data_IF_931054481927
#
_entry.id   IF_931054481927
#
_cell.length_a   1.000
_cell.length_b   1.000
_cell.length_c   1.000
_cell.angle_alpha   90.00
_cell.angle_beta   90.00
_cell.angle_gamma   90.00
#
_symmetry.space_group_name_H-M   'P 1'
#
loop_
_entity.id
_entity.type
_entity.pdbx_description
1 polymer ?
#
# COMPACT_ATOMS: atom_id res chain seq x y z
N UNK A 1 6.42 -11.84 -32.44
CA UNK A 1 6.46 -12.39 -31.30
C UNK A 1 7.93 -12.72 -30.11
N UNK A 2 7.78 -14.12 -30.35
CA UNK A 2 8.79 -14.61 -28.71
C UNK A 2 10.35 -13.77 -29.38
N UNK A 3 10.65 -13.46 -30.42
CA UNK A 3 12.22 -12.69 -30.33
C UNK A 3 11.95 -10.76 -29.79
N UNK A 4 10.69 -10.70 -29.52
CA UNK A 4 10.70 -9.34 -28.88
C UNK A 4 10.31 -9.13 -27.43
N UNK A 5 9.76 -11.05 -26.99
CA UNK A 5 10.10 -11.20 -25.33
C UNK A 5 11.44 -11.41 -25.11
N UNK A 6 12.01 -12.06 -26.15
CA UNK A 6 13.84 -12.38 -25.62
C UNK A 6 14.43 -11.04 -25.19
N UNK A 7 14.08 -10.13 -26.50
CA UNK A 7 14.62 -8.70 -25.94
C UNK A 7 14.64 -8.25 -24.76
N UNK A 8 13.77 -8.46 -23.74
CA UNK A 8 13.27 -7.61 -22.54
C UNK A 8 14.12 -8.96 -21.37
N UNK A 9 14.81 -9.97 -21.95
CA UNK A 9 15.39 -10.63 -21.04
C UNK A 9 16.81 -10.31 -21.39
N UNK A 10 17.58 -9.33 -22.04
CA UNK A 10 18.58 -9.08 -22.26
C UNK A 10 19.34 -7.87 -21.21
N UNK A 11 20.80 -7.84 -20.64
CA UNK A 11 20.79 -6.56 -20.49
C UNK A 11 20.94 -5.37 -21.30
N UNK A 12 20.26 -4.63 -21.09
CA UNK A 12 20.09 -4.09 -19.12
C UNK A 12 19.12 -4.49 -19.08
N UNK A 13 18.28 -4.10 -19.80
CA UNK A 13 16.47 -4.17 -19.30
C UNK A 13 16.17 -5.10 -18.54
N UNK A 14 16.59 -6.43 -18.66
CA UNK A 14 16.08 -7.49 -17.33
C UNK A 14 16.39 -7.04 -16.31
N UNK A 15 17.57 -6.46 -15.81
CA UNK A 15 17.87 -5.97 -14.10
C UNK A 15 16.52 -4.27 -14.14
N UNK A 16 16.38 -3.74 -14.88
CA UNK A 16 15.15 -2.37 -14.51
C UNK A 16 13.97 -3.31 -14.82
N UNK A 17 13.92 -4.41 -15.54
CA UNK A 17 12.87 -4.75 -15.52
C UNK A 17 11.87 -6.09 -14.12
N UNK A 18 13.54 -6.77 -13.63
CA UNK A 18 13.17 -7.27 -12.28
C UNK A 18 12.90 -5.92 -11.09
N UNK A 19 14.17 -4.93 -10.90
CA UNK A 19 13.70 -3.86 -10.41
C UNK A 19 12.35 -3.52 -10.02
N UNK A 20 11.77 -3.05 -11.28
CA UNK A 20 10.39 -2.55 -11.35
C UNK A 20 9.48 -3.42 -11.34
N UNK A 21 9.47 -4.68 -11.13
CA UNK A 21 8.30 -5.81 -10.88
C UNK A 21 8.07 -5.92 -9.11
N UNK A 22 9.22 -6.07 -8.50
CA UNK A 22 9.58 -6.19 -6.86
C UNK A 22 8.69 -4.79 -6.33
N UNK A 23 9.39 -3.72 -7.11
CA UNK A 23 9.27 -2.42 -6.66
C UNK A 23 7.42 -2.19 -6.54
N UNK A 24 7.15 -3.01 -7.32
CA UNK A 24 5.03 -2.83 -8.18
C UNK A 24 4.50 -3.87 -7.37
N UNK A 25 5.30 -4.93 -7.25
CA UNK A 25 4.57 -6.29 -6.46
C UNK A 25 4.67 -5.43 -4.92
N UNK A 26 5.42 -4.94 -3.95
CA UNK A 26 5.66 -4.29 -2.97
C UNK A 26 4.25 -3.07 -2.58
N UNK A 27 4.29 -2.30 -3.62
CA UNK A 27 3.56 -1.17 -3.64
C UNK A 27 1.75 -1.53 -3.48
N UNK A 28 2.13 -2.44 -4.93
CA UNK A 28 0.16 -2.85 -5.25
C UNK A 28 0.08 -4.01 -3.33
N UNK A 29 0.85 -4.12 -3.23
CA UNK A 29 0.47 -5.40 -2.05
C UNK A 29 0.53 -4.77 -0.82
N UNK A 30 0.83 -3.65 -0.47
CA UNK A 30 0.55 -2.80 0.55
C UNK A 30 -0.59 -1.65 0.11
N UNK A 31 -0.62 -1.29 -1.06
CA UNK A 31 -2.04 -0.86 -1.28
C UNK A 31 -3.13 -1.07 -1.75
N UNK A 32 -3.08 -2.64 -1.86
CA UNK A 32 -4.90 -3.45 -1.72
C UNK A 32 -4.93 -3.72 -0.58
N UNK A 33 -3.67 -4.72 0.17
CA UNK A 33 -4.33 -5.14 1.42
C UNK A 33 -4.52 -4.14 2.30
N UNK A 34 -4.34 -2.83 2.76
CA UNK A 34 -5.07 -2.05 3.93
C UNK A 34 -6.05 -1.59 3.54
N UNK A 35 -6.17 -1.33 1.94
CA UNK A 35 -7.25 -0.70 1.61
C UNK A 35 -8.84 -1.46 1.40
N UNK A 36 -7.96 -3.00 0.98
CA UNK A 36 -9.47 -3.89 1.44
C UNK A 36 -9.40 -3.94 3.42
N UNK A 37 -8.75 -4.04 3.81
CA UNK A 37 -9.16 -4.27 5.30
C UNK A 37 -9.51 -2.99 5.88
N UNK A 38 -9.02 -2.08 5.53
CA UNK A 38 -9.52 -0.53 6.00
C UNK A 38 -10.99 -0.86 6.44
N UNK A 39 -12.44 -1.27 5.88
CA UNK A 39 -12.84 -1.10 6.41
C UNK A 39 -13.44 -1.88 7.54
N UNK A 40 -13.10 -3.37 7.61
CA UNK A 40 -13.03 -3.91 8.29
C UNK A 40 -12.22 -3.40 9.80
N UNK A 41 -11.04 -2.77 9.75
CA UNK A 41 -10.27 -2.04 10.90
C UNK A 41 -11.50 -0.82 11.47
N UNK A 42 -12.05 -0.17 10.74
CA UNK A 42 -12.94 0.82 11.12
C UNK A 42 -14.33 0.28 11.52
N UNK A 43 -14.77 -1.19 10.94
CA UNK A 43 -15.94 -2.02 11.81
C UNK A 43 -15.53 -2.49 12.73
N UNK A 44 -14.67 -2.90 13.44
CA UNK A 44 -14.06 -3.34 14.34
C UNK A 44 -13.58 -2.02 15.71
N UNK A 45 -13.58 -0.88 14.56
CA UNK A 45 -13.18 0.56 15.87
C UNK A 45 -14.38 0.80 16.06
N UNK A 46 -15.51 0.59 15.65
CA UNK A 46 -16.67 1.09 15.57
C UNK A 46 -17.30 0.72 16.51
N UNK A 47 -17.46 -0.94 16.11
CA UNK A 47 -17.99 -1.88 17.76
C UNK A 47 -17.60 -1.79 19.26
N UNK A 48 -16.54 -1.60 19.21
CA UNK A 48 -15.35 -1.12 20.16
C UNK A 48 -15.84 0.52 20.94
N UNK A 49 -16.48 1.42 19.81
CA UNK A 49 -16.38 2.25 20.28
C UNK A 49 -17.00 3.00 21.90
N UNK A 50 -17.85 2.33 22.38
CA UNK A 50 -17.98 2.97 23.73
C UNK A 50 -17.15 1.77 24.58
N UNK A 51 -16.34 0.98 24.38
CA UNK A 51 -15.36 0.52 25.55
C UNK A 51 -13.98 1.28 25.01
N UNK A 52 -13.61 2.05 24.12
CA UNK A 52 -12.78 2.84 24.03
C UNK A 52 -13.09 4.31 24.70
N UNK A 53 -14.12 4.31 24.43
CA UNK A 53 -14.56 6.06 25.51
C UNK A 53 -13.98 5.50 27.02
N UNK A 54 -14.30 4.42 27.44
CA UNK A 54 -14.07 4.17 28.71
C UNK A 54 -12.70 3.77 29.58
N UNK A 55 -12.33 3.17 28.51
CA UNK A 55 -10.57 1.73 28.59
C UNK A 55 -9.62 2.82 27.79
N UNK A 56 -9.79 3.90 27.17
CA UNK A 56 -8.50 4.30 25.83
C UNK A 56 -8.67 3.55 24.71
N UNK A 57 -8.71 3.84 23.33
CA UNK A 57 -8.17 3.05 22.21
C UNK A 57 -6.98 2.67 22.09
N UNK A 58 -7.35 1.56 21.59
CA UNK A 58 -5.79 0.73 20.71
C UNK A 58 -6.09 0.50 20.02
N UNK A 59 -5.84 0.39 18.79
CA UNK A 59 -5.74 -0.69 17.49
C UNK A 59 -5.36 -2.05 17.97
N UNK A 60 -4.37 -2.48 18.38
CA UNK A 60 -4.14 -4.03 19.02
C UNK A 60 -5.38 -4.70 19.56
N UNK A 61 -5.07 -4.15 20.53
CA UNK A 61 -6.44 -4.73 21.40
C UNK A 61 -7.83 -4.48 20.50
N UNK A 62 -8.26 -3.86 19.87
CA UNK A 62 -9.33 -3.69 18.96
C UNK A 62 -9.82 -4.57 17.56
N UNK A 63 -8.04 -4.64 17.17
CA UNK A 63 -8.35 -5.76 16.00
C UNK A 63 -8.22 -7.33 16.72
N UNK A 64 -7.92 -7.59 17.77
CA UNK A 64 -7.89 -8.66 18.84
C UNK A 64 -9.37 -9.37 18.41
N UNK A 65 -10.26 -8.47 18.15
CA UNK A 65 -11.72 -9.09 17.82
C UNK A 65 -12.05 -9.73 16.71
N UNK A 66 -11.08 -9.65 15.69
CA UNK A 66 -11.08 -9.93 14.23
C UNK A 66 -10.86 -11.72 14.35
N UNK A 67 -10.01 -11.44 15.18
CA UNK A 67 -9.89 -13.27 15.43
C UNK A 67 -10.64 -14.15 16.46
N UNK A 68 -11.02 -15.28 15.91
CA UNK A 68 -12.43 -15.54 16.63
C UNK A 68 -11.96 -16.53 17.38
N UNK A 69 -12.32 -16.01 18.97
CA UNK A 69 -11.43 -17.35 19.64
C UNK A 69 -12.79 -18.77 19.78
N UNK A 70 -11.98 -19.73 19.79
CA UNK A 70 -12.82 -21.37 19.72
C UNK A 70 -13.54 -21.46 20.88
N UNK A 71 -13.76 -20.85 21.65
CA UNK A 71 -14.73 -20.67 23.03
C UNK A 71 -16.16 -20.65 21.94
N UNK A 72 -16.83 -21.81 21.43
CA UNK A 72 -18.09 -21.63 20.94
C UNK A 72 -19.03 -20.84 21.83
N UNK A 73 -19.40 -19.33 22.00
CA UNK A 73 -20.41 -18.61 22.48
C UNK A 73 -21.62 -18.91 21.86
N UNK A 74 -23.01 -19.71 22.54
CA UNK A 74 -23.91 -20.02 22.19
C UNK A 74 -24.25 -18.57 22.16
N UNK A 75 -24.12 -17.55 21.98
CA UNK A 75 -24.87 -16.44 21.55
C UNK A 75 -25.35 -16.37 20.29
N UNK A 76 -26.71 -15.69 20.27
CA UNK A 76 -26.60 -14.58 19.01
C UNK A 76 -25.66 -13.92 18.54
N UNK A 77 -25.70 -13.96 17.18
CA UNK A 77 -25.02 -13.11 16.14
C UNK A 77 -25.25 -12.17 16.36
N UNK A 78 -25.18 -10.79 16.96
CA UNK A 78 -25.96 -9.09 16.98
C UNK A 78 -24.96 -8.39 16.24
N UNK A 79 -25.59 -8.51 14.74
CA UNK A 79 -24.77 -7.49 14.03
C UNK A 79 -24.60 -6.08 14.26
N UNK A 80 -23.87 -5.30 13.99
CA UNK A 80 -24.08 -4.02 14.60
C UNK A 80 -23.99 -2.95 13.08
N UNK A 81 -25.83 -2.78 13.36
CA UNK A 81 -26.40 -1.93 12.01
C UNK A 81 -25.53 -0.55 11.60
N UNK A 82 -25.49 0.04 12.83
CA UNK A 82 -24.76 1.31 12.45
C UNK A 82 -23.55 1.65 12.30
N UNK A 83 -23.04 1.64 10.97
CA UNK A 83 -21.80 1.21 9.73
C UNK A 83 -21.35 2.55 9.51
N UNK A 84 -22.65 4.00 9.47
CA UNK A 84 -22.44 5.16 9.23
C UNK A 84 -20.59 5.86 9.23
N UNK A 85 -20.10 6.02 10.96
CA UNK A 85 -19.06 6.30 10.50
C UNK A 85 -17.63 5.85 9.99
N UNK A 86 -17.96 4.28 9.76
CA UNK A 86 -17.27 3.56 8.74
C UNK A 86 -17.12 3.50 7.70
N UNK A 87 -18.24 3.82 6.43
CA UNK A 87 -18.41 4.52 5.29
C UNK A 87 -17.77 5.72 5.01
N UNK A 88 -18.25 6.61 6.25
CA UNK A 88 -17.29 8.02 6.22
C UNK A 88 -15.92 8.35 6.75
N UNK A 89 -15.32 7.53 7.41
CA UNK A 89 -14.35 7.05 7.44
C UNK A 89 -13.33 6.48 6.52
N UNK A 90 -13.66 5.36 5.60
CA UNK A 90 -13.04 5.17 3.99
C UNK A 90 -13.81 6.34 3.37
N UNK A 91 -14.09 7.01 3.04
CA UNK A 91 -14.73 8.33 1.85
C UNK A 91 -13.80 9.52 2.59
N UNK A 92 -13.14 9.76 3.72
CA UNK A 92 -12.31 10.69 3.79
C UNK A 92 -11.01 9.76 3.53
N UNK A 93 -10.59 8.63 3.31
CA UNK A 93 -9.12 8.41 3.35
C UNK A 93 -9.08 8.19 1.69
N UNK A 94 -10.61 8.18 0.91
CA UNK A 94 -10.32 8.25 -0.10
C UNK A 94 -9.93 9.82 -0.70
N UNK A 95 -10.80 10.44 -0.37
CA UNK A 95 -10.92 12.06 -0.64
C UNK A 95 -9.05 12.50 -0.16
N UNK A 96 -8.88 12.46 0.98
CA UNK A 96 -7.37 12.70 0.93
C UNK A 96 -6.40 12.05 0.39
N UNK A 97 -6.71 10.64 -0.29
CA UNK A 97 -5.76 10.10 -1.06
C UNK A 97 -5.47 10.66 -2.55
N UNK A 98 -6.99 11.47 -2.89
CA UNK A 98 -7.48 12.13 -4.04
C UNK A 98 -6.76 13.36 -4.17
N UNK A 99 -6.79 14.46 -2.88
CA UNK A 99 -5.96 15.17 -2.72
C UNK A 99 -4.57 15.07 -2.91
N UNK A 100 -4.35 14.31 -2.57
CA UNK A 100 -2.56 14.18 -2.45
C UNK A 100 -1.91 13.79 -3.62
N UNK A 101 -3.04 13.04 -4.24
CA UNK A 101 -2.54 12.33 -5.83
C UNK A 101 -2.37 13.43 -6.58
N UNK A 102 -3.33 14.98 -6.24
CA UNK A 102 -3.69 16.05 -7.30
C UNK A 102 -2.50 17.38 -7.01
N UNK A 103 -1.69 16.87 -6.01
CA UNK A 103 -1.12 17.76 -4.74
C UNK A 103 0.61 17.51 -6.05
N UNK A 104 0.26 16.04 -5.78
CA UNK A 104 1.85 15.50 -6.39
C UNK A 104 2.07 15.37 -7.94
N UNK A 105 1.18 15.95 -8.31
CA UNK A 105 1.37 15.98 -9.95
C UNK A 105 2.33 17.28 -10.07
N UNK A 106 1.89 18.77 -9.94
CA UNK A 106 3.08 20.23 -9.85
C UNK A 106 4.18 19.32 -9.46
N UNK A 107 4.27 18.74 -8.35
CA UNK A 107 5.68 17.91 -7.81
C UNK A 107 6.40 16.74 -8.11
N UNK A 108 5.82 16.19 -9.33
CA UNK A 108 6.99 15.68 -10.41
C UNK A 108 7.32 16.64 -11.51
N UNK A 109 7.01 17.57 -11.78
CA UNK A 109 7.10 18.50 -12.73
C UNK A 109 8.64 19.50 -11.81
N UNK A 110 8.23 19.68 -10.52
CA UNK A 110 9.61 20.51 -9.62
C UNK A 110 10.38 19.57 -9.29
N UNK A 111 10.36 18.64 -9.14
CA UNK A 111 11.63 17.54 -7.94
C UNK A 111 11.73 16.46 -8.67
N UNK A 112 11.57 15.96 -10.17
CA UNK A 112 11.28 14.48 -10.93
C UNK A 112 10.81 13.45 -10.12
N UNK A 113 10.43 12.66 -11.18
CA UNK A 113 9.83 12.08 -11.29
C UNK A 113 10.67 10.49 -10.19
N UNK A 114 11.70 10.70 -9.78
CA UNK A 114 12.49 9.76 -9.00
C UNK A 114 12.18 10.33 -7.30
N UNK A 115 12.57 11.33 -7.25
CA UNK A 115 12.38 11.97 -6.23
C UNK A 115 11.29 11.17 -5.83
N UNK A 116 9.76 12.20 -6.39
CA UNK A 116 8.41 12.19 -5.60
C UNK A 116 8.27 10.32 -5.70
N UNK A 117 8.95 8.91 -6.65
CA UNK A 117 8.63 8.02 -6.44
C UNK A 117 9.09 7.83 -5.26
N UNK A 118 10.54 7.87 -4.84
CA UNK A 118 11.09 7.64 -3.03
C UNK A 118 10.54 8.13 -1.98
N UNK A 119 10.27 9.48 -2.12
CA UNK A 119 10.08 9.99 -1.08
C UNK A 119 8.35 9.52 -1.06
N UNK A 120 7.31 9.47 -1.91
CA UNK A 120 6.02 9.09 -1.75
C UNK A 120 5.98 7.39 -0.98
N UNK A 121 6.99 6.57 -1.74
CA UNK A 121 7.09 5.10 -1.09
C UNK A 121 7.65 5.28 0.18
N UNK A 122 8.70 6.09 0.76
CA UNK A 122 9.34 5.96 2.49
C UNK A 122 8.30 6.27 2.66
N UNK A 123 7.00 7.78 2.53
CA UNK A 123 6.73 7.94 3.72
C UNK A 123 5.12 7.04 3.66
N UNK A 124 5.30 6.47 2.74
CA UNK A 124 3.50 5.07 2.73
C UNK A 124 4.53 4.14 3.56
N UNK A 125 5.62 3.56 3.29
CA UNK A 125 6.10 2.84 4.51
C UNK A 125 6.36 3.31 5.86
N UNK A 126 6.90 4.50 5.92
CA UNK A 126 6.54 4.38 7.63
C UNK A 126 5.50 4.91 8.39
N UNK A 127 4.65 5.42 7.45
CA UNK A 127 2.80 5.56 8.27
C UNK A 127 2.32 3.98 8.99
N UNK A 128 3.19 3.09 8.29
CA UNK A 128 2.53 1.98 8.72
C UNK A 128 3.67 1.69 9.93
N UNK A 129 4.83 1.36 10.19
CA UNK A 129 5.65 1.73 10.67
C UNK A 129 4.76 2.48 12.15
N UNK A 130 4.28 3.79 11.97
CA UNK A 130 4.26 4.39 13.00
C UNK A 130 3.19 3.90 13.34
N UNK A 131 1.83 3.50 12.58
CA UNK A 131 0.89 2.88 12.93
C UNK A 131 0.65 1.64 14.24
N UNK A 132 2.15 0.66 13.66
CA UNK A 132 2.43 0.03 14.47
C UNK A 132 2.40 -0.43 15.78
N UNK A 133 3.27 0.88 16.21
CA UNK A 133 3.63 1.17 16.98
C UNK A 133 2.89 2.37 18.06
N UNK A 134 2.68 3.49 17.19
CA UNK A 134 1.28 4.65 17.97
C UNK A 134 -0.01 4.25 17.47
N UNK A 135 -0.53 3.26 17.37
CA UNK A 135 -2.35 2.95 16.71
C UNK A 135 -3.04 3.40 18.28
N UNK A 136 -2.44 4.44 18.69
CA UNK A 136 -3.13 4.85 20.07
C UNK A 136 -4.19 5.29 20.39
N UNK A 137 -4.73 6.18 19.00
CA UNK A 137 -5.83 7.04 18.60
C UNK A 137 -6.72 6.59 17.64
N UNK A 138 -7.70 6.61 17.21
CA UNK A 138 -8.86 6.59 16.20
C UNK A 138 -8.10 7.65 15.06
N UNK A 139 -7.76 8.67 15.49
CA UNK A 139 -7.58 9.90 14.65
C UNK A 139 -5.98 9.69 14.22
N UNK A 140 -5.06 9.23 14.85
CA UNK A 140 -4.09 8.46 14.54
C UNK A 140 -4.03 7.78 13.24
N UNK A 141 -4.79 6.51 13.49
CA UNK A 141 -5.01 5.62 12.52
C UNK A 141 -5.45 6.03 11.21
N UNK A 142 -6.55 6.83 11.78
CA UNK A 142 -7.23 7.25 10.15
C UNK A 142 -6.35 7.95 9.20
N UNK A 143 -5.54 8.97 10.03
CA UNK A 143 -5.04 10.50 9.46
C UNK A 143 -3.64 9.44 8.53
N UNK A 144 -2.96 8.56 9.11
CA UNK A 144 -1.86 7.73 8.73
C UNK A 144 -2.00 6.82 7.42
N UNK A 145 -3.52 6.34 7.88
CA UNK A 145 -4.27 5.10 6.88
C UNK A 145 -4.07 6.20 5.66
N UNK A 146 -4.59 7.34 5.85
CA UNK A 146 -5.24 7.99 4.60
C UNK A 146 -4.09 8.67 3.98
N UNK A 147 -3.32 9.09 4.83
CA UNK A 147 -1.70 9.88 4.02
C UNK A 147 -1.01 8.47 3.16
N UNK A 148 -0.72 6.72 3.94
CA UNK A 148 -0.09 5.81 3.58
C UNK A 148 -1.44 5.72 2.08
N UNK A 149 -2.04 5.48 1.83
CA UNK A 149 -3.40 5.21 0.88
C UNK A 149 -2.46 6.36 -0.35
N UNK A 150 -2.86 7.33 -0.15
CA UNK A 150 -2.15 8.69 -0.58
C UNK A 150 -1.03 8.43 -1.57
N UNK A 151 -0.27 7.85 -0.62
CA UNK A 151 1.76 8.21 -0.99
C UNK A 151 1.53 7.15 -1.70
N UNK A 152 1.28 6.01 -1.44
CA UNK A 152 0.98 4.70 -2.29
C UNK A 152 0.77 4.68 -3.40
N UNK A 153 -0.40 5.21 -3.81
CA UNK A 153 -0.90 5.94 -5.07
C UNK A 153 -0.14 6.74 -5.64
N UNK A 154 0.64 7.18 -5.41
CA UNK A 154 1.63 8.55 -6.04
C UNK A 154 2.79 7.66 -6.55
N UNK A 155 3.53 6.80 -5.25
CA UNK A 155 4.41 5.60 -5.42
C UNK A 155 4.14 4.89 -6.85
N UNK A 156 3.06 4.34 -6.98
CA UNK A 156 2.35 3.36 -7.99
C UNK A 156 2.43 3.81 -9.24
N UNK A 157 1.60 5.53 -9.29
CA UNK A 157 1.79 5.79 -10.30
C UNK A 157 2.61 6.32 -11.00
N UNK A 158 3.63 6.81 -10.69
CA UNK A 158 4.92 8.06 -10.48
C UNK A 158 6.18 6.33 -11.22
N UNK A 159 5.98 4.99 -10.68
CA UNK A 159 6.77 4.02 -11.27
C UNK A 159 6.27 3.53 -12.34
N UNK A 160 4.71 3.55 -12.71
CA UNK A 160 4.74 3.47 -13.99
C UNK A 160 4.70 4.14 -15.06
N UNK A 161 4.90 5.45 -14.40
CA UNK A 161 5.29 6.61 -15.70
C UNK A 161 6.64 6.30 -15.88
N UNK A 162 7.36 5.67 -15.00
CA UNK A 162 9.03 5.96 -15.40
C UNK A 162 9.28 4.73 -15.96
N UNK A 163 8.12 3.41 -16.28
CA UNK A 163 8.52 2.47 -16.56
C UNK A 163 8.44 2.61 -18.40
N UNK A 164 7.28 3.57 -18.49
CA UNK A 164 7.47 4.28 -19.46
C UNK A 164 8.61 5.10 -20.40
N UNK A 165 9.44 5.46 -19.80
CA UNK A 165 10.28 5.98 -19.74
C UNK A 165 11.74 5.44 -19.98
N UNK A 166 11.78 4.13 -19.11
CA UNK A 166 13.02 3.23 -19.08
C UNK A 166 13.03 2.34 -20.30
N UNK A 167 12.23 2.05 -20.41
CA UNK A 167 11.62 0.62 -21.89
C UNK A 167 11.27 1.56 -23.23
N UNK A 168 12.24 0.81 -24.06
CA UNK A 168 12.18 1.22 -25.74
C UNK A 168 10.77 0.81 -25.92
N UNK A 169 10.47 1.40 -26.93
CA UNK A 169 8.84 1.94 -27.32
C UNK A 169 7.82 0.20 -27.23
N UNK A 170 9.38 -0.43 -28.20
CA UNK A 170 8.33 -1.92 -28.41
C UNK A 170 8.34 -2.48 -27.26
N UNK A 171 9.04 -2.30 -26.21
CA UNK A 171 9.16 -3.17 -25.07
C UNK A 171 7.91 -2.89 -23.83
N UNK A 172 7.57 -1.54 -23.81
CA UNK A 172 6.96 -0.59 -22.79
C UNK A 172 5.43 -1.32 -22.28
N UNK A 173 4.98 -1.76 -23.41
CA UNK A 173 3.69 -2.71 -22.91
C UNK A 173 3.81 -4.13 -22.47
N UNK A 174 4.78 -4.63 -22.71
CA UNK A 174 5.13 -6.05 -21.94
C UNK A 174 5.69 -5.76 -20.58
N UNK A 175 6.37 -4.24 -20.25
CA UNK A 175 6.94 -4.13 -18.92
C UNK A 175 6.22 -3.34 -18.13
N UNK A 176 4.87 -2.83 -18.21
CA UNK A 176 3.90 -2.26 -17.79
C UNK A 176 2.95 -3.72 -17.11
N UNK A 177 2.83 -4.73 -18.49
CA UNK A 177 2.17 -5.78 -18.06
C UNK A 177 2.75 -6.61 -17.37
N UNK A 178 3.93 -7.04 -17.05
CA UNK A 178 4.35 -7.59 -16.27
C UNK A 178 4.58 -7.16 -14.64
N UNK A 179 4.74 -5.74 -14.76
CA UNK A 179 4.90 -4.84 -13.37
C UNK A 179 3.40 -5.49 -12.81
N UNK A 180 2.21 -4.88 -13.86
CA UNK A 180 0.71 -5.24 -12.98
C UNK A 180 0.88 -6.46 -12.70
N UNK A 181 0.68 -7.81 -13.49
CA UNK A 181 0.55 -8.65 -13.31
C UNK A 181 1.14 -9.52 -11.75
N UNK A 182 2.89 -9.26 -11.76
CA UNK A 182 3.18 -9.19 -10.34
C UNK A 182 2.56 -8.73 -9.47
N UNK A 183 2.66 -7.23 -9.44
CA UNK A 183 1.60 -6.15 -8.80
C UNK A 183 0.17 -7.32 -7.81
N UNK A 184 -0.31 -7.72 -9.29
CA UNK A 184 -2.01 -7.94 -8.54
C UNK A 184 -1.62 -9.39 -8.02
N UNK A 185 -0.37 -10.31 -8.16
CA UNK A 185 -0.06 -11.71 -7.57
C UNK A 185 0.16 -10.69 -5.79
N UNK A 186 1.35 -10.04 -5.91
CA UNK A 186 1.30 -9.37 -4.20
C UNK A 186 0.31 -8.66 -3.80
N UNK A 187 -0.67 -8.33 -4.74
CA UNK A 187 -2.09 -7.54 -4.05
C UNK A 187 -3.01 -9.49 -3.25
N UNK A 188 -2.98 -10.03 -4.19
CA UNK A 188 -3.35 -11.48 -3.50
C UNK A 188 -2.71 -12.13 -2.44
N UNK A 189 -1.13 -12.20 -2.10
CA UNK A 189 -0.49 -12.78 -1.32
C UNK A 189 -0.67 -11.87 -0.38
N UNK A 190 -0.96 -10.51 -0.28
CA UNK A 190 -1.01 -9.67 0.86
C UNK A 190 -2.34 -9.71 1.55
N UNK A 191 -3.08 -9.56 0.94
CA UNK A 191 -4.38 -10.38 1.63
C UNK A 191 -4.87 -11.53 2.22
N UNK A 192 -4.28 -12.75 1.68
CA UNK A 192 -4.08 -14.20 2.29
C UNK A 192 -3.04 -13.74 3.62
N UNK A 193 -1.69 -13.25 3.86
CA UNK A 193 -1.29 -12.89 4.57
C UNK A 193 -1.10 -12.05 5.74
N UNK A 194 -2.03 -11.44 5.68
CA UNK A 194 -2.69 -9.93 6.61
C UNK A 194 -3.57 -10.72 7.81
N UNK A 195 -4.64 -11.23 7.06
CA UNK A 195 -4.99 -11.95 8.61
C UNK A 195 -4.39 -13.03 9.01
N UNK A 196 -3.52 -13.62 8.53
CA UNK A 196 -2.61 -14.22 8.91
C UNK A 196 -1.76 -14.01 10.30
N UNK A 197 -1.30 -13.00 9.51
CA UNK A 197 0.04 -12.37 10.44
C UNK A 197 -0.96 -11.51 11.65
N UNK A 198 -1.98 -11.21 11.42
CA UNK A 198 -3.09 -10.60 12.37
C UNK A 198 -3.07 -12.25 13.56
N UNK A 199 -3.23 -13.16 13.21
CA UNK A 199 -3.47 -14.03 13.72
C UNK A 199 -2.36 -14.91 14.90
N UNK A 200 -1.20 -14.01 14.65
CA UNK A 200 0.39 -14.13 15.50
C UNK A 200 0.69 -13.06 16.28
N UNK A 201 -0.34 -11.42 16.14
CA UNK A 201 -0.45 -10.22 16.56
C UNK A 201 -0.51 -9.26 16.05
N UNK A 202 -1.19 -7.90 15.75
CA UNK A 202 -1.39 -7.26 15.21
C UNK A 202 -0.33 -6.31 14.77
N UNK A 203 0.68 -6.26 15.32
CA UNK A 203 2.01 -5.27 14.57
C UNK A 203 2.63 -6.11 13.22
N UNK A 204 2.26 -6.92 13.62
CA UNK A 204 3.14 -8.15 12.47
C UNK A 204 2.53 -7.65 11.03
N UNK A 205 1.63 -7.49 11.01
CA UNK A 205 0.64 -7.02 9.32
C UNK A 205 1.03 -6.03 8.72
N UNK A 206 1.42 -4.16 9.79
CA UNK A 206 1.92 -3.34 9.49
C UNK A 206 3.25 -3.27 9.41
N UNK A 207 3.89 -4.08 9.92
CA UNK A 207 5.53 -3.85 10.33
C UNK A 207 5.72 -4.46 8.85
N UNK A 208 5.26 -5.54 8.63
CA UNK A 208 5.59 -6.64 7.53
C UNK A 208 5.45 -5.51 5.83
N UNK A 209 4.29 -5.38 5.93
CA UNK A 209 3.88 -4.49 4.45
C UNK A 209 4.20 -3.46 4.42
N UNK A 210 4.53 -2.52 5.62
CA UNK A 210 5.79 -1.52 5.91
C UNK A 210 7.23 -1.57 5.22
N UNK A 211 7.69 -2.68 5.60
CA UNK A 211 9.24 -2.71 5.41
C UNK A 211 8.98 -3.05 4.18
N UNK A 212 8.04 -4.07 4.13
CA UNK A 212 7.72 -4.68 2.33
C UNK A 212 8.00 -3.19 1.66
N UNK A 213 7.14 -2.07 1.74
CA UNK A 213 7.40 -1.03 1.13
C UNK A 213 8.51 0.09 1.29
N UNK A 214 8.97 -0.29 2.39
CA UNK A 214 10.47 0.49 2.31
C UNK A 214 11.43 0.04 1.54
N UNK A 215 11.65 -1.57 1.51
CA UNK A 215 12.63 -2.10 1.05
C UNK A 215 12.55 -1.22 -0.72
N UNK A 216 10.91 -1.61 -0.99
CA UNK A 216 10.88 -1.17 -2.57
C UNK A 216 11.10 0.33 -2.50
N UNK A 217 10.98 1.06 -1.84
CA UNK A 217 11.28 2.39 -1.75
C UNK A 217 12.94 2.89 -1.78
N UNK A 218 13.89 1.54 -1.31
CA UNK A 218 14.81 1.44 -1.28
C UNK A 218 15.50 1.30 -2.58
N UNK A 219 14.85 0.17 -3.05
CA UNK A 219 15.17 -0.42 -4.66
C UNK A 219 14.66 0.83 -5.76
N UNK A 220 13.51 1.32 -5.45
CA UNK A 220 13.25 2.87 -6.23
C UNK A 220 14.52 4.01 -6.04
N UNK A 221 15.63 3.50 -5.20
CA UNK A 221 16.45 4.91 -5.53
C UNK A 221 17.72 4.44 -6.44
N UNK A 222 17.56 2.72 -6.59
CA UNK A 222 18.76 2.35 -7.35
C UNK A 222 18.14 2.32 -8.82
N UNK A 223 16.79 2.55 -9.09
CA UNK A 223 16.69 2.88 -10.48
C UNK A 223 17.50 3.88 -11.25
N UNK A 224 17.58 3.89 -11.99
CA UNK A 224 18.31 4.93 -13.81
C UNK A 224 17.48 5.77 -13.46
N UNK A 225 17.64 7.23 -13.57
CA UNK A 225 17.02 8.13 -13.64
C UNK A 225 16.61 8.35 -14.99
N UNK A 226 15.66 8.41 -15.10
CA UNK A 226 14.46 8.25 -16.04
C UNK A 226 14.47 9.99 -16.88
N UNK A 227 14.65 10.83 -15.87
CA UNK A 227 14.37 12.35 -16.01
C UNK A 227 14.92 13.10 -17.09
N UNK A 228 16.29 12.51 -17.82
CA UNK A 228 17.52 13.03 -18.44
C UNK A 228 18.06 12.42 -19.76
N UNK A 229 17.14 11.48 -20.34
CA UNK A 229 17.79 10.68 -21.23
C UNK A 229 16.76 11.40 -22.73
N UNK A 230 16.96 12.56 -23.61
CA UNK A 230 16.65 12.61 -24.83
C UNK A 230 17.06 10.80 -25.50
N UNK A 231 16.14 10.64 -25.86
CA UNK A 231 16.09 9.15 -27.02
C UNK A 231 17.35 9.61 -28.17
N UNK A 232 18.52 9.43 -28.02
CA UNK A 232 19.23 9.29 -29.13
C UNK A 232 19.31 8.04 -29.49
#
# INVERSE_FOLDING_TARGET
GFRQIAAIFYRPNCINLIMVVIIQFGLLMGNNTLRLWLPQLFAAINDRSEVAKKEGFDLCRTLQTLIPNSTRSNGTCSVNYNNSEVYANNAICGAVAIVILLLSLPMVRLLGKKIVLCGSALGSGLCLIIIAYYGNHITVTLTLSSIHIGFNYVAFNTLLSSIVDLFPTTLRAMAVASAMAFGRFGSSVGNIIFPALLGIGCLYPFLTIGGIILVSAFLAMLLPDSDMKALK
#
